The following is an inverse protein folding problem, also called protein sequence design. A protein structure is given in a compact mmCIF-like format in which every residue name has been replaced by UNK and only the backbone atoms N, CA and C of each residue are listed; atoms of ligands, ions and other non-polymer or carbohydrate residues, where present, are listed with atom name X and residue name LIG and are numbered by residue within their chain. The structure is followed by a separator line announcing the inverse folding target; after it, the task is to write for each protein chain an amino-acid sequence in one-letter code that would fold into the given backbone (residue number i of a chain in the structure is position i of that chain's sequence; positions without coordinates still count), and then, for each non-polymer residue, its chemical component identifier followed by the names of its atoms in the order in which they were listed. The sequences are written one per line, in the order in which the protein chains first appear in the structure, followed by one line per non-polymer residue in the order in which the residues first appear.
data_IF_670287666534
#
_entry.id   IF_670287666534
#
_cell.length_a   1.000
_cell.length_b   1.000
_cell.length_c   1.000
_cell.angle_alpha   90.00
_cell.angle_beta   90.00
_cell.angle_gamma   90.00
#
_symmetry.space_group_name_H-M   'P 1'
#
loop_
_entity.id
_entity.type
_entity.pdbx_description
1 polymer ?
#
# COMPACT_ATOMS: atom_id res chain seq x y z
N UNK A 1 -64.06 -33.24 -10.09
CA UNK A 1 -62.73 -32.46 -10.09
C UNK A 1 -61.63 -32.71 -9.37
N UNK A 2 -60.37 -33.04 -9.35
CA UNK A 2 -59.47 -34.08 -8.53
C UNK A 2 -58.55 -32.58 -8.94
N UNK A 3 -58.35 -32.08 -7.74
CA UNK A 3 -57.01 -30.71 -7.38
C UNK A 3 -55.94 -31.33 -7.85
N UNK A 4 -55.03 -30.78 -8.82
CA UNK A 4 -53.90 -30.88 -8.93
C UNK A 4 -52.63 -30.65 -7.59
N UNK A 5 -52.16 -31.06 -7.30
CA UNK A 5 -51.14 -30.00 -6.04
C UNK A 5 -49.35 -29.52 -6.75
N UNK A 6 -49.32 -28.12 -6.62
CA UNK A 6 -48.22 -27.58 -7.06
C UNK A 6 -47.31 -27.39 -5.84
N UNK A 7 -46.48 -28.87 -6.59
CA UNK A 7 -45.26 -28.33 -5.43
C UNK A 7 -43.68 -27.56 -5.98
N UNK A 8 -44.61 -26.19 -4.75
CA UNK A 8 -43.58 -25.40 -4.88
C UNK A 8 -42.38 -25.39 -4.69
N UNK A 9 -41.17 -25.77 -5.33
CA UNK A 9 -40.05 -25.70 -5.53
C UNK A 9 -39.00 -25.02 -5.03
N UNK A 10 -38.93 -24.38 -3.73
CA UNK A 10 -37.98 -23.18 -3.18
C UNK A 10 -36.64 -23.50 -2.95
N UNK A 11 -35.78 -22.43 -4.82
CA UNK A 11 -34.89 -22.30 -4.92
C UNK A 11 -33.82 -21.54 -3.96
N UNK A 12 -33.40 -21.89 -3.08
CA UNK A 12 -32.35 -21.16 -1.88
C UNK A 12 -31.37 -20.50 -2.78
N UNK A 13 -31.08 -19.72 -3.18
CA UNK A 13 -30.25 -18.74 -4.09
C UNK A 13 -29.25 -18.31 -2.78
N UNK A 14 -28.36 -19.82 -3.24
CA UNK A 14 -27.26 -19.43 -1.89
C UNK A 14 -26.11 -18.25 -2.48
N UNK A 15 -26.86 -17.22 -1.51
CA UNK A 15 -25.65 -15.61 -1.96
C UNK A 15 -24.33 -15.88 -1.44
N UNK A 16 -23.54 -16.10 -1.99
CA UNK A 16 -22.14 -16.55 -1.70
C UNK A 16 -21.76 -15.19 -1.05
N UNK A 17 -21.38 -14.88 0.22
CA UNK A 17 -20.84 -13.72 0.89
C UNK A 17 -19.87 -13.67 0.50
N UNK A 18 -19.43 -12.15 -0.47
CA UNK A 18 -18.54 -11.66 -0.80
C UNK A 18 -17.49 -11.34 0.31
N UNK A 19 -16.09 -11.83 0.37
CA UNK A 19 -15.13 -11.94 1.41
C UNK A 19 -15.33 -10.35 1.54
N UNK A 20 -15.20 -10.15 2.64
CA UNK A 20 -15.09 -8.64 3.42
C UNK A 20 -13.60 -8.10 3.22
N UNK A 21 -13.05 -7.47 2.86
CA UNK A 21 -12.02 -6.42 2.67
C UNK A 21 -11.36 -6.29 4.33
N UNK A 22 -10.22 -6.78 4.62
CA UNK A 22 -9.58 -6.33 5.55
C UNK A 22 -8.76 -5.74 5.77
N UNK A 23 -7.87 -4.84 6.51
CA UNK A 23 -6.49 -4.36 7.51
C UNK A 23 -5.72 -5.11 7.68
N UNK A 24 -4.46 -5.35 7.60
CA UNK A 24 -3.31 -6.02 8.40
C UNK A 24 -2.39 -5.43 8.57
N UNK A 25 -1.37 -5.60 9.54
CA UNK A 25 -0.13 -4.50 9.13
C UNK A 25 1.01 -5.19 9.72
N UNK A 26 1.92 -4.74 8.71
CA UNK A 26 3.37 -5.08 8.87
C UNK A 26 4.22 -4.02 9.76
N UNK A 27 5.19 -4.18 10.07
CA UNK A 27 6.50 -3.19 10.38
C UNK A 27 7.48 -2.66 9.38
N UNK A 28 8.16 -1.46 9.70
CA UNK A 28 9.27 -0.97 8.36
C UNK A 28 9.96 -0.51 9.49
N UNK A 29 10.05 -0.81 10.70
CA UNK A 29 11.13 -0.20 12.46
C UNK A 29 12.48 -1.06 12.06
N UNK A 30 13.29 -0.29 11.58
CA UNK A 30 15.05 -0.84 11.52
C UNK A 30 15.35 -2.24 12.20
N UNK A 31 14.91 -2.59 13.45
CA UNK A 31 14.59 -3.58 14.37
C UNK A 31 13.96 -5.35 13.46
N UNK A 32 12.95 -4.65 12.89
CA UNK A 32 12.65 -5.97 11.87
C UNK A 32 12.71 -6.03 10.62
N UNK A 33 13.72 -5.20 10.15
CA UNK A 33 14.36 -5.35 8.50
C UNK A 33 15.60 -6.00 8.45
N UNK A 34 16.19 -6.66 7.17
CA UNK A 34 16.79 -6.79 6.88
C UNK A 34 18.29 -5.81 6.20
N UNK A 35 19.23 -5.51 6.16
CA UNK A 35 19.83 -4.43 5.98
C UNK A 35 20.40 -4.83 4.66
N UNK A 36 20.71 -4.44 3.22
CA UNK A 36 21.49 -5.05 2.24
C UNK A 36 22.79 -3.94 2.44
N UNK A 37 23.98 -4.86 2.71
CA UNK A 37 25.32 -4.77 2.94
C UNK A 37 25.83 -3.62 2.22
N UNK A 38 26.15 -2.10 2.63
CA UNK A 38 26.84 -0.91 1.55
C UNK A 38 27.76 -0.92 2.78
N UNK A 39 29.25 -1.08 2.25
CA UNK A 39 30.50 -1.10 2.74
C UNK A 39 30.30 -1.61 4.19
N UNK A 40 31.81 -1.25 5.09
CA UNK A 40 31.80 -1.97 6.71
C UNK A 40 32.08 -0.23 7.42
N UNK A 41 31.61 0.71 7.17
CA UNK A 41 31.50 2.51 7.83
C UNK A 41 30.35 2.06 8.67
N UNK A 42 30.69 3.11 10.44
CA UNK A 42 29.93 3.18 11.24
C UNK A 42 28.90 4.53 10.74
N UNK A 43 28.15 4.07 10.64
CA UNK A 43 26.91 5.21 9.61
C UNK A 43 26.13 4.89 8.61
N UNK A 44 26.72 3.56 7.71
CA UNK A 44 26.47 3.49 6.39
C UNK A 44 24.82 3.01 6.40
N UNK A 45 24.55 2.01 7.66
CA UNK A 45 23.51 1.44 8.06
C UNK A 45 22.37 2.61 7.89
N UNK A 46 22.20 3.82 7.72
CA UNK A 46 21.09 4.62 7.61
C UNK A 46 21.02 4.98 6.44
N UNK A 47 21.81 4.83 5.45
CA UNK A 47 21.65 4.77 3.69
C UNK A 47 21.50 3.38 3.37
N UNK A 48 21.87 2.12 3.63
CA UNK A 48 21.36 1.03 3.20
C UNK A 48 20.17 0.55 2.74
N UNK A 49 20.01 -0.08 1.62
CA UNK A 49 18.45 -0.75 1.00
C UNK A 49 18.20 -1.75 2.57
N UNK A 50 16.68 -1.14 2.56
CA UNK A 50 16.12 -2.31 3.85
C UNK A 50 15.07 -2.87 3.24
N UNK A 51 15.44 -4.41 3.85
CA UNK A 51 13.90 -5.17 2.89
C UNK A 51 13.77 -5.60 4.47
N UNK A 52 12.40 -5.02 4.23
CA UNK A 52 11.13 -5.52 5.80
C UNK A 52 10.23 -6.61 5.59
N UNK A 53 9.41 -6.45 6.08
CA UNK A 53 8.27 -7.53 5.86
C UNK A 53 6.98 -7.37 5.73
N UNK A 54 6.27 -8.18 4.64
CA UNK A 54 4.88 -7.60 4.07
C UNK A 54 4.18 -8.68 4.36
N UNK A 55 3.22 -8.71 3.28
CA UNK A 55 1.93 -9.30 3.25
C UNK A 55 1.86 -10.74 1.95
N UNK A 56 1.57 -11.45 1.63
CA UNK A 56 0.98 -12.10 1.13
C UNK A 56 2.30 -12.48 -0.29
N UNK A 57 3.12 -12.84 0.68
CA UNK A 57 4.84 -13.09 -0.36
C UNK A 57 5.35 -11.93 -0.79
N UNK A 58 4.84 -10.37 -0.23
CA UNK A 58 5.54 -9.41 -0.70
C UNK A 58 6.90 -9.29 0.32
N UNK A 59 7.32 -8.65 0.62
CA UNK A 59 8.45 -7.57 1.20
C UNK A 59 8.51 -6.07 0.66
N UNK A 60 8.54 -5.26 1.90
CA UNK A 60 8.64 -3.86 1.58
C UNK A 60 10.54 -3.74 1.25
N UNK A 61 10.37 -2.90 0.70
CA UNK A 61 11.77 -2.39 0.21
C UNK A 61 11.63 -0.93 0.88
N UNK A 62 12.64 -0.17 1.85
CA UNK A 62 13.29 0.81 2.42
C UNK A 62 14.18 1.56 1.50
N UNK A 63 14.38 2.52 0.99
CA UNK A 63 15.61 2.47 -0.16
C UNK A 63 15.92 4.41 0.50
N UNK A 64 16.64 4.68 1.23
CA UNK A 64 17.18 5.81 1.72
C UNK A 64 18.26 6.11 0.28
N UNK A 65 18.02 7.55 0.10
CA UNK A 65 19.03 7.93 -1.23
C UNK A 65 18.62 9.63 -0.67
N UNK A 66 20.04 10.34 -0.37
CA UNK A 66 20.50 11.68 0.05
C UNK A 66 19.46 11.79 1.56
N UNK A 67 18.80 12.86 0.46
CA UNK A 67 17.52 13.37 1.65
C UNK A 67 16.28 12.98 1.26
N UNK A 68 15.96 11.94 0.81
CA UNK A 68 14.70 11.06 0.21
C UNK A 68 14.60 10.04 0.93
N UNK A 69 13.46 9.45 1.38
CA UNK A 69 12.91 7.56 1.72
C UNK A 69 12.22 7.09 0.41
N UNK A 70 12.21 6.39 -0.31
CA UNK A 70 11.06 5.64 -1.17
C UNK A 70 11.18 4.27 -0.80
N UNK A 71 10.07 4.10 -0.93
CA UNK A 71 9.20 2.76 -0.40
C UNK A 71 8.85 2.46 -1.89
N UNK A 72 9.58 0.70 -1.95
CA UNK A 72 9.46 -0.28 -2.73
C UNK A 72 8.94 -1.62 -2.43
N UNK A 73 8.55 -2.68 -3.68
CA UNK A 73 8.20 -4.06 -3.37
C UNK A 73 8.88 -5.33 -4.26
N UNK A 74 8.98 -6.01 -3.36
CA UNK A 74 10.00 -7.21 -4.03
C UNK A 74 9.03 -8.29 -3.66
N UNK A 75 9.30 -9.67 -5.01
CA UNK A 75 8.79 -10.29 -4.41
C UNK A 75 9.31 -12.12 -4.85
N UNK A 76 9.74 -12.33 -3.38
CA UNK A 76 10.50 -13.39 -3.18
C UNK A 76 9.72 -14.77 -4.18
N UNK A 77 10.57 -15.56 -4.52
CA UNK A 77 10.50 -17.19 -5.34
C UNK A 77 10.22 -17.19 -6.76
N UNK A 78 9.40 -18.15 -7.03
CA UNK A 78 9.62 -18.59 -8.55
C UNK A 78 8.70 -18.32 -8.96
N UNK A 79 8.26 -18.14 -10.22
CA UNK A 79 9.25 -17.75 -11.53
C UNK A 79 9.99 -16.21 -10.60
N UNK A 80 11.34 -15.50 -10.89
CA UNK A 80 11.63 -14.48 -10.49
C UNK A 80 11.51 -13.45 -11.01
N UNK A 81 10.77 -12.36 -10.44
CA UNK A 81 10.33 -11.11 -10.77
C UNK A 81 10.82 -10.40 -10.54
N UNK A 82 10.96 -8.39 -10.95
CA UNK A 82 11.79 -7.26 -11.17
C UNK A 82 11.10 -6.69 -9.46
N UNK A 83 11.63 -6.26 -8.80
CA UNK A 83 11.24 -5.42 -7.65
C UNK A 83 10.52 -4.40 -8.57
N UNK A 84 9.75 -3.55 -8.01
CA UNK A 84 9.47 -2.18 -7.94
C UNK A 84 9.79 -1.59 -6.81
N UNK A 85 10.65 -0.70 -7.47
CA UNK A 85 11.90 0.13 -6.95
C UNK A 85 11.03 1.62 -6.86
N UNK A 86 10.84 2.34 -5.46
CA UNK A 86 10.65 4.09 -5.47
C UNK A 86 8.90 3.85 -6.29
N UNK A 87 8.18 3.31 -5.53
CA UNK A 87 6.65 3.40 -5.45
C UNK A 87 6.15 4.57 -5.49
N UNK A 88 6.70 4.93 -4.08
CA UNK A 88 6.24 6.48 -3.48
C UNK A 88 8.08 6.95 -2.66
N UNK A 89 7.99 8.42 -3.33
CA UNK A 89 9.59 9.12 -2.31
C UNK A 89 8.43 10.30 -1.28
N UNK A 90 9.17 10.31 0.00
CA UNK A 90 8.82 11.22 0.91
C UNK A 90 10.58 11.80 1.33
N UNK A 91 10.10 12.50 2.27
CA UNK A 91 11.30 12.80 3.17
C UNK A 91 11.41 11.66 4.39
N UNK A 92 10.37 11.53 5.16
CA UNK A 92 10.54 9.88 5.73
C UNK A 92 9.24 9.48 5.66
N UNK A 93 9.04 8.24 5.91
CA UNK A 93 8.13 7.33 6.61
C UNK A 93 7.31 7.07 7.98
N UNK A 94 6.20 6.80 8.11
CA UNK A 94 6.00 6.41 9.46
C UNK A 94 6.28 4.36 9.31
N UNK A 95 6.13 4.27 10.86
CA UNK A 95 6.93 2.98 10.61
C UNK A 95 5.90 1.50 10.64
N UNK A 96 5.15 1.70 9.96
CA UNK A 96 3.85 0.81 9.56
C UNK A 96 2.91 1.01 8.24
N UNK A 97 2.92 -0.56 7.97
CA UNK A 97 2.64 -0.67 6.50
C UNK A 97 0.99 -0.94 6.80
N UNK A 98 -0.06 -0.34 6.45
CA UNK A 98 -0.99 -1.18 6.37
C UNK A 98 -1.52 -1.70 4.89
N UNK A 99 -1.75 -3.44 4.89
CA UNK A 99 -2.09 -4.03 3.38
C UNK A 99 -3.84 -3.95 4.08
N UNK A 100 -4.11 -3.72 2.85
CA UNK A 100 -5.95 -4.17 2.31
C UNK A 100 -5.84 -5.48 1.73
N UNK A 101 -7.10 -6.19 1.88
CA UNK A 101 -6.81 -7.31 0.90
C UNK A 101 -8.02 -8.41 1.32
N UNK A 102 -7.77 -9.81 1.28
CA UNK A 102 -8.73 -10.39 1.15
C UNK A 102 -8.21 -11.85 1.79
N UNK A 103 -9.34 -12.32 2.47
CA UNK A 103 -8.73 -13.60 3.28
C UNK A 103 -9.43 -14.61 2.35
N UNK A 104 -8.00 -15.05 2.43
CA UNK A 104 -8.53 -16.83 1.49
C UNK A 104 -8.04 -17.78 1.85
N UNK A 105 -8.73 -19.38 0.99
CA UNK A 105 -8.12 -20.49 2.10
C UNK A 105 -6.44 -20.43 1.98
N UNK A 106 -5.40 -20.12 1.51
CA UNK A 106 -3.94 -19.91 1.76
C UNK A 106 -3.35 -18.86 2.23
N UNK A 107 -4.68 -18.35 2.96
CA UNK A 107 -4.55 -17.15 4.37
C UNK A 107 -4.56 -15.69 3.66
N UNK A 108 -3.82 -14.71 3.39
CA UNK A 108 -4.23 -12.54 3.10
C UNK A 108 -3.78 -13.07 2.26
N UNK A 109 -4.30 -12.33 0.70
CA UNK A 109 -4.28 -11.94 -0.68
C UNK A 109 -3.92 -10.20 -0.30
N UNK A 110 -3.21 -9.32 -0.16
CA UNK A 110 -3.40 -8.37 -0.08
C UNK A 110 -3.36 -7.44 -1.38
N UNK A 111 -4.04 -6.35 -2.14
CA UNK A 111 -4.26 -5.65 -3.36
C UNK A 111 -3.36 -4.47 -3.08
N UNK A 112 -3.71 -4.25 -2.12
CA UNK A 112 -2.73 -2.47 -2.01
C UNK A 112 -2.11 -1.97 -0.36
N UNK A 113 -1.23 -1.50 -0.41
CA UNK A 113 -0.72 -0.90 0.77
C UNK A 113 -0.72 0.69 0.60
N UNK A 114 -0.46 0.46 1.31
CA UNK A 114 -0.71 2.33 2.15
C UNK A 114 0.88 2.78 3.53
N UNK A 115 1.00 3.52 3.31
CA UNK A 115 1.83 4.04 4.22
C UNK A 115 1.97 5.62 4.66
N UNK A 116 2.69 5.92 5.87
CA UNK A 116 2.51 7.39 6.30
C UNK A 116 3.78 7.95 6.03
N UNK A 117 4.16 8.52 4.57
CA UNK A 117 5.25 9.66 4.15
C UNK A 117 4.76 10.72 4.71
N UNK A 118 6.35 11.33 4.85
CA UNK A 118 6.23 12.55 5.58
C UNK A 118 7.15 13.16 4.98
N UNK A 119 6.89 14.99 4.95
CA UNK A 119 7.70 16.12 4.09
C UNK A 119 7.96 17.16 5.59
N UNK A 120 9.05 17.09 4.45
CA UNK A 120 10.02 18.72 5.11
C UNK A 120 9.08 19.90 5.04
N UNK A 121 8.70 20.70 6.00
CA UNK A 121 8.09 21.62 6.43
C UNK A 121 9.18 22.33 7.15
N UNK A 122 10.01 23.86 6.98
CA UNK A 122 11.07 23.98 7.41
C UNK A 122 10.70 24.93 8.65
N UNK A 123 9.55 25.28 8.31
CA UNK A 123 8.34 26.17 9.93
C UNK A 123 8.18 25.21 10.55
N UNK A 124 7.57 24.14 9.75
CA UNK A 124 7.04 23.02 11.08
C UNK A 124 7.24 21.56 10.93
N UNK A 125 8.29 21.06 10.99
CA UNK A 125 9.27 19.94 10.39
C UNK A 125 7.99 18.83 11.20
N UNK A 126 7.86 18.02 9.89
CA UNK A 126 7.18 16.43 10.05
C UNK A 126 5.60 16.45 10.73
N UNK A 127 5.03 17.79 10.48
CA UNK A 127 3.79 18.10 10.46
C UNK A 127 2.69 17.44 9.41
N UNK A 128 3.43 17.61 8.24
CA UNK A 128 3.28 17.07 6.55
C UNK A 128 3.12 15.87 6.56
N UNK A 129 1.76 14.88 6.52
CA UNK A 129 1.79 13.36 6.65
C UNK A 129 0.82 13.37 5.98
N UNK A 130 0.95 12.72 4.73
CA UNK A 130 0.64 11.80 3.55
C UNK A 130 0.38 10.27 3.53
N UNK A 131 -0.78 10.21 3.57
CA UNK A 131 -0.61 8.44 3.09
C UNK A 131 -0.87 7.98 1.87
N UNK A 132 0.00 7.43 1.27
CA UNK A 132 0.58 7.19 0.19
C UNK A 132 -0.08 5.85 -0.38
N UNK A 133 -1.27 5.62 -0.70
CA UNK A 133 -1.77 4.36 -0.92
C UNK A 133 -1.55 3.79 -2.06
N UNK A 134 -0.66 2.45 -2.74
CA UNK A 134 -0.19 1.97 -3.47
C UNK A 134 -1.06 0.81 -3.63
N UNK A 135 -1.32 0.41 -5.17
CA UNK A 135 -1.55 -1.38 -5.58
C UNK A 135 -0.25 -1.92 -5.64
N UNK A 136 -1.35 -3.24 -4.89
CA UNK A 136 0.65 -4.48 -4.93
C UNK A 136 0.08 -5.81 -5.37
N UNK A 137 0.51 -5.96 -6.49
CA UNK A 137 0.53 -7.32 -6.99
C UNK A 137 2.09 -7.98 -7.24
N UNK A 138 2.20 -9.60 -7.08
CA UNK A 138 3.55 -10.49 -7.33
C UNK A 138 3.78 -9.76 -8.88
N UNK A 139 4.90 -8.70 -8.89
CA UNK A 139 5.78 -8.18 -9.85
C UNK A 139 5.08 -6.63 -10.81
N UNK A 140 3.96 -5.72 -9.82
CA UNK A 140 3.54 -4.54 -10.22
C UNK A 140 3.38 -4.38 -9.26
N UNK A 141 3.48 -2.84 -8.64
CA UNK A 141 3.41 -2.04 -8.18
C UNK A 141 3.33 -0.67 -8.44
N UNK A 142 2.50 0.17 -8.24
CA UNK A 142 2.16 1.81 -8.80
C UNK A 142 1.50 2.68 -7.23
N UNK A 143 1.70 3.94 -7.83
CA UNK A 143 0.85 4.67 -7.26
C UNK A 143 -0.66 4.73 -7.02
N UNK A 144 -1.48 4.75 -6.57
CA UNK A 144 -2.73 4.85 -6.83
C UNK A 144 -3.33 6.45 -6.07
N UNK A 145 -2.66 6.75 -5.23
CA UNK A 145 -3.12 7.81 -4.61
C UNK A 145 -2.69 8.34 -3.53
N UNK A 146 -3.56 9.37 -2.94
CA UNK A 146 -2.74 10.64 -1.36
C UNK A 146 -3.61 10.61 -0.90
N UNK A 147 -3.97 11.05 0.52
CA UNK A 147 -4.82 11.57 1.21
C UNK A 147 -3.85 12.21 2.25
N UNK A 148 -4.36 13.62 2.36
CA UNK A 148 -3.60 14.50 3.52
C UNK A 148 -4.30 13.80 4.97
N UNK A 149 -3.38 13.67 6.21
CA UNK A 149 -3.79 13.15 7.44
C UNK A 149 -4.22 14.45 8.52
N UNK A 150 -3.59 15.77 7.84
CA UNK A 150 -4.50 16.44 8.82
C UNK A 150 -5.44 17.43 8.42
N UNK A 151 -5.38 17.39 7.05
CA UNK A 151 -6.49 18.19 6.15
C UNK A 151 -7.47 17.15 6.22
N UNK A 152 -7.65 15.77 6.88
CA UNK A 152 -9.06 15.23 6.30
C UNK A 152 -9.57 14.35 7.82
N UNK A 153 -9.99 14.71 8.37
CA UNK A 153 -10.39 13.80 10.22
C UNK A 153 -10.96 12.13 9.86
N UNK A 154 -11.27 11.97 8.91
CA UNK A 154 -11.47 10.07 8.45
C UNK A 154 -10.30 9.80 7.68
N UNK A 155 -9.27 10.30 7.34
CA UNK A 155 -7.94 10.04 6.25
C UNK A 155 -7.71 8.75 5.90
N UNK A 156 -7.77 7.75 7.22
CA UNK A 156 -7.35 6.37 7.22
C UNK A 156 -8.57 5.53 6.49
N UNK A 157 -9.97 6.20 6.92
CA UNK A 157 -11.38 5.27 6.11
C UNK A 157 -11.36 6.24 4.50
N UNK A 158 -11.05 7.76 4.28
CA UNK A 158 -10.92 7.90 2.78
C UNK A 158 -9.75 6.70 2.00
N UNK A 159 -8.44 6.89 2.92
CA UNK A 159 -7.49 5.69 2.13
C UNK A 159 -7.69 4.08 2.62
N UNK A 160 -8.63 3.92 3.09
CA UNK A 160 -9.14 2.45 2.85
C UNK A 160 -10.07 2.44 1.83
N UNK A 161 -10.91 3.32 1.45
CA UNK A 161 -11.83 3.35 0.25
C UNK A 161 -11.05 3.54 -1.24
N UNK A 162 -9.85 4.19 -0.86
CA UNK A 162 -9.22 4.54 -1.94
C UNK A 162 -8.47 2.80 -2.69
N UNK A 163 -7.97 2.26 -1.57
CA UNK A 163 -7.08 1.00 -1.56
C UNK A 163 -8.51 0.08 -2.12
N UNK A 164 -9.27 0.36 -2.11
CA UNK A 164 -10.27 -0.93 -2.88
C UNK A 164 -10.85 -1.15 -3.71
N UNK A 165 -10.13 0.17 -4.73
CA UNK A 165 -10.04 0.33 -5.80
C UNK A 165 -8.80 0.32 -6.44
N UNK A 166 -7.61 -0.16 -5.84
CA UNK A 166 -6.71 -0.61 -6.24
C UNK A 166 -6.55 -2.07 -7.43
N UNK A 167 -7.53 -3.00 -7.29
CA UNK A 167 -7.63 -3.85 -7.98
C UNK A 167 -8.09 -3.94 -9.66
N UNK A 168 -8.80 -2.89 -9.78
CA UNK A 168 -9.55 -2.07 -10.44
C UNK A 168 -8.16 -1.62 -11.47
N UNK A 169 -6.99 -0.94 -10.67
CA UNK A 169 -6.20 0.20 -11.21
C UNK A 169 -4.95 -0.21 -11.90
N UNK A 170 -5.16 0.72 -13.32
CA UNK A 170 -3.97 -0.16 -14.40
C UNK A 170 -2.75 0.52 -14.23
N UNK A 171 -2.33 0.36 -13.08
CA UNK A 171 -0.86 1.02 -13.48
C UNK A 171 0.56 1.20 -14.42
N UNK A 172 -0.29 1.14 -15.71
CA UNK A 172 0.36 1.47 -16.63
C UNK A 172 -0.03 2.81 -17.30
N UNK A 173 -1.72 2.98 -16.92
CA UNK A 173 -2.96 3.91 -17.69
C UNK A 173 -2.99 5.22 -16.87
N UNK A 174 -3.60 4.65 -15.56
CA UNK A 174 -4.20 5.33 -14.35
C UNK A 174 -3.30 6.62 -13.78
N UNK A 175 -3.50 7.43 -13.13
CA UNK A 175 -2.92 8.54 -12.80
C UNK A 175 -3.69 8.33 -11.45
N UNK A 176 -2.59 8.87 -10.68
CA UNK A 176 -2.59 8.37 -8.98
C UNK A 176 -3.51 9.92 -8.71
N UNK A 177 -4.36 10.02 -8.07
CA UNK A 177 -5.20 10.85 -7.65
C UNK A 177 -5.41 11.27 -5.83
N UNK A 178 -5.93 12.57 -5.91
CA UNK A 178 -5.76 12.93 -4.09
C UNK A 178 -7.15 12.68 -3.86
N UNK A 179 -7.23 12.11 -2.76
CA UNK A 179 -8.71 11.75 -2.04
C UNK A 179 -9.03 12.56 -0.94
N UNK A 180 -10.18 13.62 -0.79
CA UNK A 180 -10.02 14.43 0.49
C UNK A 180 -9.66 15.88 -0.01
N UNK A 181 -9.54 16.76 1.12
CA UNK A 181 -8.72 18.03 0.65
C UNK A 181 -7.35 18.10 0.08
N UNK A 182 -7.51 18.29 -0.98
CA UNK A 182 -6.09 19.32 -1.55
C UNK A 182 -5.35 19.68 -1.02
N UNK A 183 -3.87 19.57 -0.43
CA UNK A 183 -2.87 19.83 -0.12
C UNK A 183 -1.26 19.97 -1.17
N UNK A 184 -0.20 20.89 -0.65
CA UNK A 184 0.70 20.56 -1.34
C UNK A 184 1.61 19.78 -1.27
N UNK A 185 1.74 18.93 0.22
CA UNK A 185 2.42 17.84 0.22
C UNK A 185 1.71 16.54 -0.77
N UNK A 186 -0.27 16.44 -0.21
CA UNK A 186 -0.43 15.38 -1.77
C UNK A 186 0.10 15.83 -2.67
N UNK A 187 -0.04 16.64 -3.46
CA UNK A 187 0.04 17.13 -4.84
C UNK A 187 1.49 16.64 -4.83
N UNK A 188 2.51 16.68 -4.00
CA UNK A 188 3.75 16.12 -4.21
C UNK A 188 3.69 14.89 -4.17
N UNK A 189 3.17 13.87 -3.46
CA UNK A 189 2.96 12.56 -3.54
C UNK A 189 2.81 12.11 -4.64
N UNK A 190 1.44 12.69 -5.07
CA UNK A 190 1.34 12.03 -6.89
C UNK A 190 1.94 13.16 -8.51
N UNK A 191 2.19 13.64 -7.82
CA UNK A 191 3.73 14.28 -8.88
C UNK A 191 4.50 13.83 -8.93
N UNK A 192 4.98 12.97 -8.19
CA UNK A 192 6.15 12.02 -8.15
C UNK A 192 6.43 10.95 -8.97
N UNK A 193 5.00 10.94 -9.56
CA UNK A 193 5.16 9.61 -10.63
C UNK A 193 6.03 9.77 -11.82
N UNK A 194 6.80 9.41 -11.80
CA UNK A 194 7.76 8.71 -12.87
C UNK A 194 6.94 9.22 -14.71
N UNK A 195 7.14 9.13 -15.19
CA UNK A 195 6.44 8.69 -16.67
C UNK A 195 7.37 7.55 -17.01
#
# INVERSE_FOLDING_TARGET
MRTVAVCLLLACAAIGAAAAAESRYTSIENKHCRFDPIGNEPGDAEDQLKTCPGLGGTQVLVNPSHTRLHIGFAWPGRPKVAPAMAVVTGWSAGFKVEWRGLATRKGFAPYAATVRMRFKNDDKPGEEQVLAVMRVKRGEACLVGAVDIRANRDAYALARTLADTAPQFDCAKDKPRIVGTETESAKAVVANEKP
#
